data_IF_992768194290
#
_entry.id   IF_992768194290
#
_cell.length_a   1.000
_cell.length_b   1.000
_cell.length_c   1.000
_cell.angle_alpha   90.00
_cell.angle_beta   90.00
_cell.angle_gamma   90.00
#
_symmetry.space_group_name_H-M   'P 1'
#
loop_
_entity.id
_entity.type
_entity.pdbx_description
1 polymer ?
#
# COMPACT_ATOMS: atom_id res chain seq x y z
N UNK A 1 8.46 5.33 -0.01
CA UNK A 1 7.09 5.47 0.77
C UNK A 1 7.19 7.02 1.26
N UNK A 2 5.96 7.85 1.73
CA UNK A 2 5.76 8.79 2.62
C UNK A 2 5.59 8.88 4.26
N UNK A 3 6.51 9.31 4.88
CA UNK A 3 6.23 8.72 6.44
C UNK A 3 4.96 9.74 7.08
N UNK A 4 5.46 10.95 6.85
CA UNK A 4 4.33 11.71 7.06
C UNK A 4 2.73 11.63 6.30
N UNK A 5 2.44 11.36 5.30
CA UNK A 5 1.18 10.62 4.85
C UNK A 5 1.19 9.56 5.35
N UNK A 6 1.69 8.29 6.04
CA UNK A 6 1.35 7.24 6.59
C UNK A 6 1.00 7.57 7.74
N UNK A 7 1.52 8.49 8.62
CA UNK A 7 1.54 9.19 10.19
C UNK A 7 0.24 9.59 10.45
N UNK A 8 -0.43 10.53 9.17
CA UNK A 8 -1.72 10.73 9.31
C UNK A 8 -2.72 10.31 9.04
N UNK A 9 -2.38 9.01 8.29
CA UNK A 9 -3.57 8.17 8.10
C UNK A 9 -3.91 7.02 8.91
N UNK A 10 -2.62 6.31 9.83
CA UNK A 10 -2.70 5.26 10.78
C UNK A 10 -1.69 6.21 11.89
N UNK A 11 -1.75 7.13 12.99
CA UNK A 11 -1.27 7.63 13.34
C UNK A 11 -0.74 6.09 14.73
N UNK A 12 -1.20 5.11 14.58
CA UNK A 12 -0.40 4.34 15.62
C UNK A 12 0.70 3.46 15.15
N UNK A 13 0.51 4.02 13.69
CA UNK A 13 1.36 2.58 12.67
C UNK A 13 3.68 3.12 13.28
N UNK A 14 3.53 1.34 13.55
CA UNK A 14 4.95 1.46 13.80
C UNK A 14 5.79 0.74 12.27
N UNK A 15 7.13 1.70 12.00
CA UNK A 15 7.80 0.90 11.13
C UNK A 15 8.45 -0.77 11.44
N UNK A 16 8.52 -1.92 10.56
CA UNK A 16 9.26 -3.19 11.05
C UNK A 16 10.17 -2.86 10.62
N UNK A 17 10.03 -2.81 9.03
CA UNK A 17 11.09 -3.16 8.25
C UNK A 17 11.12 -2.72 6.85
N UNK A 18 11.99 -2.25 6.18
CA UNK A 18 12.27 -2.34 4.57
C UNK A 18 12.00 -3.40 4.11
N UNK A 19 11.07 -4.24 3.03
CA UNK A 19 10.78 -5.35 2.78
C UNK A 19 10.65 -5.25 1.10
N UNK A 20 11.20 -6.48 0.90
CA UNK A 20 11.10 -6.44 -0.97
C UNK A 20 10.37 -8.00 -1.17
N UNK A 21 9.32 -7.40 -1.87
CA UNK A 21 8.06 -8.16 -3.02
C UNK A 21 8.53 -9.02 -3.75
N UNK A 22 8.95 -10.69 -4.09
CA UNK A 22 9.26 -10.50 -5.14
C UNK A 22 8.25 -10.99 -5.78
N UNK A 23 8.21 -11.29 -7.53
CA UNK A 23 7.18 -11.37 -8.10
C UNK A 23 6.23 -10.25 -8.32
N UNK A 24 6.51 -9.25 -8.11
CA UNK A 24 5.37 -8.08 -8.63
C UNK A 24 6.33 -6.63 -8.88
N UNK A 25 6.15 -6.03 -9.84
CA UNK A 25 6.30 -4.89 -10.10
C UNK A 25 5.57 -3.27 -9.79
N UNK A 26 6.05 -2.48 -9.54
CA UNK A 26 5.62 -0.87 -9.50
C UNK A 26 4.64 -0.76 -11.09
N UNK A 27 3.34 -0.66 -10.93
CA UNK A 27 2.77 0.18 -11.74
C UNK A 27 2.34 1.51 -11.55
N UNK A 28 1.60 2.50 -12.48
CA UNK A 28 0.59 3.51 -12.46
C UNK A 28 -0.27 3.53 -12.48
N UNK A 29 -1.91 3.72 -12.11
CA UNK A 29 -2.96 4.01 -12.87
C UNK A 29 -3.74 5.25 -12.53
N UNK A 30 -4.18 5.54 -14.12
CA UNK A 30 -4.51 6.87 -13.62
C UNK A 30 -5.94 6.43 -12.90
N UNK A 31 -6.44 7.49 -11.99
CA UNK A 31 -7.56 7.70 -10.87
C UNK A 31 -9.09 7.97 -11.06
N UNK A 32 -9.14 8.42 -12.46
CA UNK A 32 -10.22 8.68 -13.49
C UNK A 32 -9.79 10.56 -13.42
N UNK A 33 -9.30 10.62 -11.95
CA UNK A 33 -8.86 12.62 -12.30
C UNK A 33 -7.63 13.21 -12.52
N UNK A 34 -7.05 12.24 -14.04
CA UNK A 34 -6.04 13.17 -14.59
C UNK A 34 -4.42 12.34 -13.93
N UNK A 35 -4.48 11.80 -12.79
CA UNK A 35 -3.52 11.71 -11.81
C UNK A 35 -3.29 10.07 -11.95
N UNK A 36 -1.37 9.97 -11.94
CA UNK A 36 -1.10 9.06 -11.62
C UNK A 36 -1.61 8.17 -10.57
N UNK A 37 -1.59 6.84 -9.88
CA UNK A 37 -1.74 6.32 -8.42
C UNK A 37 -1.03 5.55 -8.89
N UNK A 38 -0.05 4.94 -7.36
CA UNK A 38 0.68 3.65 -7.78
C UNK A 38 -0.11 2.37 -7.37
N UNK A 39 0.30 1.03 -7.70
CA UNK A 39 -0.26 -0.02 -7.69
C UNK A 39 1.09 -1.21 -7.91
N UNK A 40 0.72 -2.27 -8.06
CA UNK A 40 1.23 -3.36 -8.41
C UNK A 40 0.89 -4.34 -9.29
N UNK A 41 1.40 -5.12 -10.37
CA UNK A 41 0.82 -6.05 -10.72
C UNK A 41 2.17 -7.39 -10.83
N UNK A 42 1.89 -8.92 -10.72
CA UNK A 42 2.69 -9.95 -11.25
C UNK A 42 3.34 -9.46 -11.87
N UNK A 43 4.73 -10.09 -11.65
CA UNK A 43 5.46 -10.09 -13.07
C UNK A 43 7.00 -11.55 -12.38
N UNK A 44 7.22 -11.91 -13.25
CA UNK A 44 8.15 -13.32 -12.72
C UNK A 44 9.37 -12.44 -13.22
N UNK A 45 9.97 -12.68 -11.77
CA UNK A 45 11.39 -12.55 -11.80
C UNK A 45 11.72 -10.91 -11.46
N UNK A 46 10.72 -10.16 -11.29
CA UNK A 46 10.69 -8.91 -11.05
C UNK A 46 10.22 -8.52 -9.35
N UNK A 47 10.38 -7.19 -9.04
CA UNK A 47 10.45 -7.26 -7.55
C UNK A 47 10.25 -5.80 -7.44
N UNK A 48 9.29 -5.65 -5.99
CA UNK A 48 8.99 -4.05 -5.31
C UNK A 48 9.86 -3.93 -4.21
N UNK A 49 10.13 -3.29 -3.99
CA UNK A 49 10.66 -2.49 -2.54
C UNK A 49 9.66 -1.61 -1.52
N UNK A 50 9.49 -2.09 -0.48
CA UNK A 50 8.57 -1.46 0.29
C UNK A 50 8.96 -1.20 1.46
N UNK A 51 8.00 -0.52 2.68
CA UNK A 51 7.78 -0.41 3.84
C UNK A 51 6.97 -1.46 4.76
N UNK A 52 7.17 -2.51 5.76
CA UNK A 52 6.47 -2.55 6.38
C UNK A 52 5.94 -2.57 7.34
N UNK A 53 4.58 -1.95 8.03
CA UNK A 53 3.90 -1.50 9.02
C UNK A 53 3.17 -2.16 10.06
N UNK A 54 3.23 -2.23 11.41
CA UNK A 54 2.22 -2.64 11.94
C UNK A 54 1.72 -2.07 12.12
N UNK A 55 0.38 -2.19 12.06
CA UNK A 55 -0.41 -0.98 12.48
C UNK A 55 -1.95 -1.64 13.24
N UNK A 56 -2.73 -0.32 14.02
CA UNK A 56 -3.96 -0.89 15.10
C UNK A 56 -4.80 -1.67 14.12
N UNK A 57 -6.26 -2.13 14.74
CA UNK A 57 -7.17 -2.56 13.54
C UNK A 57 -8.30 -1.08 13.39
N UNK A 58 -7.27 0.04 14.23
CA UNK A 58 -8.42 1.07 14.29
C UNK A 58 -7.94 1.83 12.68
N UNK A 59 -6.64 1.91 12.81
CA UNK A 59 -6.05 2.72 11.58
C UNK A 59 -6.05 1.65 10.44
N UNK A 60 -6.38 0.22 10.23
CA UNK A 60 -7.01 -0.53 9.69
C UNK A 60 -7.80 0.43 8.90
N UNK A 61 -9.19 -0.16 9.70
CA UNK A 61 -10.42 1.00 9.43
C UNK A 61 -9.91 2.24 8.48
N UNK A 62 -9.29 3.17 9.10
CA UNK A 62 -8.64 4.28 8.31
C UNK A 62 -8.45 4.52 7.09
N UNK A 63 -7.50 3.08 6.77
CA UNK A 63 -6.48 3.04 5.77
C UNK A 63 -7.62 2.34 4.92
N UNK A 64 -8.48 1.60 4.92
CA UNK A 64 -9.55 1.27 3.81
C UNK A 64 -10.26 2.27 3.66
N UNK A 65 -10.69 3.18 4.54
CA UNK A 65 -11.71 4.12 4.15
C UNK A 65 -10.97 5.22 3.11
N UNK A 66 -9.64 5.56 3.53
CA UNK A 66 -8.56 6.49 2.66
C UNK A 66 -8.40 5.89 1.41
N UNK A 67 -8.15 4.34 0.90
CA UNK A 67 -7.98 3.70 -0.22
C UNK A 67 -9.15 3.23 -0.74
N UNK A 68 -10.27 3.73 -0.37
CA UNK A 68 -11.55 3.45 -0.92
C UNK A 68 -11.91 2.07 -0.93
N UNK A 69 -11.37 0.92 -0.23
CA UNK A 69 -11.82 -0.34 -0.11
C UNK A 69 -13.28 -0.51 0.21
N UNK A 70 -14.10 -1.15 -0.69
CA UNK A 70 -13.55 -2.28 -1.00
C UNK A 70 -13.19 -2.26 -2.92
N UNK A 71 -14.02 -1.04 -3.10
CA UNK A 71 -14.14 -0.17 -4.07
C UNK A 71 -13.32 -0.14 -5.58
N UNK A 72 -11.80 0.56 -4.59
CA UNK A 72 -11.01 1.04 -5.65
C UNK A 72 -10.07 0.48 -5.45
N UNK A 73 -9.31 0.22 -4.23
CA UNK A 73 -8.52 -0.63 -4.48
C UNK A 73 -8.51 -2.34 -3.84
N UNK A 74 -7.81 -3.42 -3.95
CA UNK A 74 -7.97 -4.68 -3.62
C UNK A 74 -7.03 -4.86 -2.53
N UNK A 75 -7.41 -5.94 -1.71
CA UNK A 75 -6.54 -6.08 -0.42
C UNK A 75 -6.19 -8.10 -0.59
N UNK A 76 -5.20 -8.09 -0.28
CA UNK A 76 -4.77 -9.24 -0.35
C UNK A 76 -3.65 -9.97 0.64
N UNK A 77 -4.06 -11.08 1.65
CA UNK A 77 -3.12 -11.35 2.37
C UNK A 77 -1.43 -12.24 1.66
N UNK A 78 -0.82 -11.96 1.76
CA UNK A 78 0.63 -12.55 1.68
C UNK A 78 1.09 -13.68 2.71
N UNK A 79 1.43 -14.74 1.67
CA UNK A 79 1.66 -16.05 2.87
C UNK A 79 3.03 -16.29 2.83
#
# INVERSE_FOLDING_TARGET
MNLNQMAFRCPDAEVVESVRLEGYRLAFRTNGGGNGVATILPEEGSYVDGVLWRISERDEQHLDHYEGFPFYMGKSLLQ
#
